data_IF_720880782988
#
_entry.id   IF_720880782988
#
_cell.length_a   1.000
_cell.length_b   1.000
_cell.length_c   1.000
_cell.angle_alpha   90.00
_cell.angle_beta   90.00
_cell.angle_gamma   90.00
#
_symmetry.space_group_name_H-M   'P 1'
#
loop_
_entity.id
_entity.type
_entity.pdbx_description
1 polymer ?
#
# COMPACT_ATOMS: atom_id res chain seq x y z
N UNK A 1 22.27 8.82 1.52
CA UNK A 1 21.33 8.68 1.87
C UNK A 1 20.50 7.95 -0.10
N UNK A 2 21.54 7.54 -0.46
CA UNK A 2 21.94 6.00 -0.88
C UNK A 2 20.64 4.92 -0.81
N UNK A 3 20.75 4.04 -1.88
CA UNK A 3 19.78 3.20 -2.25
C UNK A 3 19.46 2.10 -1.47
N UNK A 4 19.15 2.15 -0.15
CA UNK A 4 19.08 1.50 0.94
C UNK A 4 17.23 1.78 1.29
N UNK A 5 16.90 3.39 0.86
CA UNK A 5 15.61 4.24 1.45
C UNK A 5 15.17 4.54 0.41
N UNK A 6 15.05 4.51 -0.73
CA UNK A 6 14.40 5.15 -1.90
C UNK A 6 14.08 3.74 -3.24
N UNK A 7 12.73 3.28 -3.07
CA UNK A 7 12.76 2.85 -4.83
C UNK A 7 13.46 3.07 -5.91
N UNK A 8 14.27 2.25 -6.56
CA UNK A 8 14.64 3.06 -7.81
C UNK A 8 14.03 2.48 -9.23
N UNK A 9 14.00 2.53 -10.32
CA UNK A 9 13.07 2.22 -11.09
C UNK A 9 13.39 0.45 -11.11
N UNK A 10 14.98 0.34 -11.20
CA UNK A 10 14.40 -1.34 -10.90
C UNK A 10 14.14 -2.06 -10.06
N UNK A 11 13.97 -1.51 -8.70
CA UNK A 11 12.68 -2.25 -7.52
C UNK A 11 12.03 -2.03 -8.08
N UNK A 12 11.40 -0.85 -9.06
CA UNK A 12 9.61 -0.67 -9.43
C UNK A 12 9.47 -1.78 -10.46
N UNK A 13 10.30 -2.34 -11.22
CA UNK A 13 10.71 -3.44 -12.25
C UNK A 13 10.51 -4.86 -11.31
N UNK A 14 11.17 -4.82 -10.40
CA UNK A 14 11.18 -6.29 -10.26
C UNK A 14 9.76 -6.44 -9.47
N UNK A 15 9.14 -5.75 -9.04
CA UNK A 15 7.66 -5.75 -7.99
C UNK A 15 6.84 -5.79 -8.85
N UNK A 16 6.69 -5.20 -10.76
CA UNK A 16 5.66 -5.23 -11.25
C UNK A 16 6.08 -6.63 -11.78
N UNK A 17 7.34 -7.25 -12.29
CA UNK A 17 7.42 -8.88 -12.52
C UNK A 17 6.60 -9.75 -11.77
N UNK A 18 6.61 -9.31 -10.25
CA UNK A 18 5.96 -10.25 -9.37
C UNK A 18 4.61 -10.10 -9.49
N UNK A 19 4.58 -9.37 -9.47
CA UNK A 19 2.85 -8.68 -10.04
C UNK A 19 2.50 -9.43 -11.17
N UNK A 20 2.84 -9.26 -11.96
CA UNK A 20 2.65 -9.93 -13.42
C UNK A 20 2.89 -11.72 -12.98
N UNK A 21 3.68 -12.08 -12.34
CA UNK A 21 4.03 -13.59 -12.80
C UNK A 21 2.62 -14.46 -11.61
N UNK A 22 2.69 -13.54 -10.42
CA UNK A 22 1.02 -13.31 -9.68
C UNK A 22 -0.29 -13.44 -10.24
N UNK A 23 -0.16 -12.78 -11.27
CA UNK A 23 -0.97 -12.58 -11.97
C UNK A 23 -1.54 -13.60 -13.25
N UNK A 24 -0.64 -14.21 -13.88
CA UNK A 24 -0.33 -15.53 -14.33
C UNK A 24 -0.64 -17.19 -13.64
N UNK A 25 0.20 -17.18 -12.49
CA UNK A 25 -0.80 -17.76 -11.65
C UNK A 25 -2.30 -18.31 -11.08
N UNK A 26 -2.91 -16.49 -11.08
CA UNK A 26 -4.01 -16.33 -10.22
C UNK A 26 -5.18 -16.85 -11.82
N UNK A 27 -4.65 -16.35 -12.99
CA UNK A 27 -5.11 -16.77 -14.38
C UNK A 27 -5.68 -18.18 -14.67
N UNK A 28 -4.90 -19.17 -14.15
CA UNK A 28 -4.39 -20.40 -14.48
C UNK A 28 -5.28 -21.53 -12.75
N UNK A 29 -5.28 -20.76 -11.89
CA UNK A 29 -6.41 -21.51 -11.04
C UNK A 29 -7.91 -21.27 -11.24
N UNK A 30 -8.77 -22.79 -11.39
CA UNK A 30 -10.11 -22.64 -11.70
C UNK A 30 -10.86 -21.47 -11.01
N UNK A 31 -10.38 -21.61 -9.36
CA UNK A 31 -11.14 -20.69 -8.78
C UNK A 31 -11.15 -19.12 -8.93
N UNK A 32 -10.71 -18.97 -9.77
CA UNK A 32 -10.80 -17.12 -10.20
C UNK A 32 -11.39 -17.44 -11.85
N UNK A 33 -12.14 -16.37 -12.00
CA UNK A 33 -12.20 -16.01 -13.79
C UNK A 33 -10.81 -15.68 -14.28
N UNK A 34 -10.46 -16.02 -15.53
CA UNK A 34 -9.52 -15.31 -16.23
C UNK A 34 -9.03 -13.64 -16.68
N UNK A 35 -10.28 -13.02 -16.16
CA UNK A 35 -10.47 -11.61 -16.14
C UNK A 35 -9.73 -10.83 -14.80
N UNK A 36 -9.21 -12.05 -14.12
CA UNK A 36 -8.68 -11.38 -12.39
C UNK A 36 -7.44 -10.83 -12.26
N UNK A 37 -7.80 -9.23 -11.97
CA UNK A 37 -6.70 -8.68 -12.10
C UNK A 37 -5.29 -9.18 -10.35
N UNK A 38 -4.31 -8.78 -10.33
CA UNK A 38 -3.53 -8.56 -9.76
C UNK A 38 -3.01 -7.35 -9.60
N UNK A 39 -3.05 -6.36 -8.33
CA UNK A 39 -3.17 -5.30 -8.20
C UNK A 39 -1.86 -4.86 -6.86
N UNK A 40 -1.18 -4.21 -7.63
CA UNK A 40 0.25 -3.39 -6.18
C UNK A 40 -0.53 -2.40 -5.19
N UNK A 41 -0.49 -2.50 -4.03
CA UNK A 41 -1.12 -1.43 -3.08
C UNK A 41 0.21 -1.15 -2.11
N UNK A 42 -0.76 -0.64 -0.93
CA UNK A 42 0.63 -0.40 0.66
C UNK A 42 1.59 0.17 0.03
N UNK A 43 2.92 -0.29 0.73
CA UNK A 43 4.16 0.63 0.98
C UNK A 43 5.00 0.21 -0.36
N UNK A 44 4.36 -0.78 -1.21
CA UNK A 44 5.07 -0.45 -2.77
C UNK A 44 4.55 0.34 -3.58
N UNK A 45 3.28 0.77 -3.78
CA UNK A 45 2.46 1.44 -4.35
C UNK A 45 2.53 3.15 -3.82
N UNK A 46 2.24 3.26 -2.50
CA UNK A 46 2.11 4.65 -1.88
C UNK A 46 2.98 5.72 -1.62
N UNK A 47 4.67 5.68 -2.26
CA UNK A 47 5.36 6.51 -2.33
C UNK A 47 6.21 6.64 -1.06
N UNK A 48 5.92 5.76 -0.13
CA UNK A 48 6.86 6.06 1.12
C UNK A 48 7.48 4.31 1.17
N UNK A 49 7.33 3.45 0.11
CA UNK A 49 8.24 2.17 0.72
C UNK A 49 9.56 2.61 0.31
N UNK A 50 10.23 1.25 1.06
CA UNK A 50 11.54 1.14 1.03
C UNK A 50 11.94 -0.31 0.20
N UNK A 51 13.14 -0.16 -0.24
CA UNK A 51 13.66 -1.48 -1.27
C UNK A 51 13.32 -2.69 -0.59
N UNK A 52 13.23 -2.75 0.45
CA UNK A 52 13.10 -4.18 1.43
C UNK A 52 11.78 -4.29 1.96
N UNK A 53 10.97 -3.56 1.58
CA UNK A 53 9.30 -3.27 1.35
C UNK A 53 8.22 -4.47 0.98
N UNK A 54 7.64 -5.51 1.50
CA UNK A 54 6.76 -6.36 0.98
C UNK A 54 5.78 -5.81 0.08
N UNK A 55 5.73 -6.24 -0.70
CA UNK A 55 4.65 -6.43 -2.42
C UNK A 55 3.69 -6.83 -1.89
N UNK A 56 2.67 -5.85 -1.24
CA UNK A 56 1.70 -5.98 -0.89
C UNK A 56 0.28 -5.98 -2.55
N UNK A 57 -0.20 -6.77 -2.43
CA UNK A 57 -0.78 -7.33 -3.63
C UNK A 57 -2.36 -7.66 -3.41
N UNK A 58 -3.56 -7.33 -4.07
CA UNK A 58 -4.63 -7.16 -4.11
C UNK A 58 -5.37 -8.08 -5.58
N UNK A 59 -6.33 -8.99 -5.40
CA UNK A 59 -7.24 -9.55 -6.50
C UNK A 59 -8.15 -8.57 -6.61
N UNK A 60 -8.48 -8.78 -7.88
CA UNK A 60 -9.67 -7.60 -8.22
C UNK A 60 -10.44 -8.81 -9.09
N UNK A 61 -11.25 -9.07 -9.16
CA UNK A 61 -12.49 -9.68 -9.75
C UNK A 61 -12.92 -8.73 -10.73
N UNK A 62 -13.48 -9.43 -11.39
CA UNK A 62 -13.86 -8.22 -12.38
C UNK A 62 -15.72 -8.38 -12.52
N UNK A 63 -16.30 -6.91 -12.56
CA UNK A 63 -17.17 -6.71 -12.39
C UNK A 63 -18.72 -7.34 -12.12
N UNK A 64 -19.39 -7.37 -10.86
CA UNK A 64 -20.64 -8.20 -11.05
C UNK A 64 -20.08 -9.84 -10.73
N UNK A 65 -18.47 -10.18 -10.46
CA UNK A 65 -19.07 -11.69 -10.56
C UNK A 65 -18.87 -12.10 -9.36
N UNK A 66 -19.43 -13.03 -8.75
CA UNK A 66 -19.42 -13.25 -7.39
C UNK A 66 -18.70 -14.80 -7.18
N UNK A 67 -18.04 -15.34 -6.37
CA UNK A 67 -17.83 -16.32 -5.89
C UNK A 67 -19.20 -17.39 -5.43
N UNK A 68 -19.13 -18.66 -6.63
CA UNK A 68 -20.58 -19.41 -6.57
C UNK A 68 -20.68 -20.22 -5.95
N UNK A 69 -19.86 -19.84 -4.21
CA UNK A 69 -20.03 -20.62 -3.16
C UNK A 69 -20.39 -20.22 -2.04
N UNK A 70 -21.93 -20.52 -1.51
CA UNK A 70 -22.17 -20.01 -0.63
C UNK A 70 -21.75 -19.90 1.04
N UNK A 71 -20.84 -21.02 1.17
CA UNK A 71 -19.90 -21.31 1.98
C UNK A 71 -18.37 -20.32 2.25
N UNK A 72 -18.02 -19.92 0.43
CA UNK A 72 -17.05 -18.60 0.66
C UNK A 72 -17.10 -17.26 0.49
N UNK A 73 -18.34 -16.77 1.48
CA UNK A 73 -18.60 -15.48 0.85
C UNK A 73 -17.60 -14.07 1.13
N UNK A 74 -16.41 -14.50 1.80
CA UNK A 74 -15.03 -14.02 1.75
C UNK A 74 -13.82 -14.46 0.64
N UNK A 75 -14.27 -15.51 0.01
CA UNK A 75 -12.85 -16.23 -0.78
C UNK A 75 -11.63 -16.70 0.17
N UNK A 76 -11.65 -17.58 0.92
CA UNK A 76 -11.27 -17.96 1.72
C UNK A 76 -11.05 -19.56 0.80
N UNK A 77 -11.71 -20.04 0.74
CA UNK A 77 -12.01 -21.42 -0.68
C UNK A 77 -11.12 -21.37 -1.53
N UNK A 78 -11.71 -19.99 -2.00
CA UNK A 78 -10.80 -19.88 -3.43
C UNK A 78 -9.31 -19.56 -3.75
N UNK A 79 -9.07 -18.68 -2.27
CA UNK A 79 -7.47 -18.48 -2.03
C UNK A 79 -6.72 -19.92 -1.51
N UNK A 80 -7.70 -20.95 -0.47
CA UNK A 80 -6.71 -22.55 -0.57
C UNK A 80 -6.29 -22.62 -1.53
N UNK A 81 -7.28 -22.77 -2.52
CA UNK A 81 -7.02 -23.22 -4.31
C UNK A 81 -5.66 -23.10 -4.54
N UNK A 82 -5.06 -21.83 -5.01
CA UNK A 82 -4.34 -20.63 -5.16
C UNK A 82 -3.04 -20.95 -4.34
N UNK A 83 -3.32 -21.21 -2.58
CA UNK A 83 -2.04 -21.92 -2.22
C UNK A 83 -1.48 -23.01 -3.09
N UNK A 84 -2.28 -24.21 -2.95
CA UNK A 84 -1.51 -25.48 -3.91
C UNK A 84 -0.91 -25.28 -4.98
N UNK A 85 -1.58 -24.09 -5.91
CA UNK A 85 -1.12 -23.55 -7.43
C UNK A 85 0.32 -22.86 -7.16
N UNK A 86 0.18 -22.16 -6.03
CA UNK A 86 1.28 -21.60 -5.42
C UNK A 86 2.79 -22.38 -5.38
N UNK A 87 2.56 -23.22 -4.80
CA UNK A 87 3.17 -24.45 -3.90
C UNK A 87 3.70 -25.31 -5.28
N UNK A 88 2.74 -25.73 -6.14
CA UNK A 88 3.17 -26.37 -7.15
C UNK A 88 3.74 -25.79 -8.55
N UNK A 89 3.95 -24.67 -8.68
CA UNK A 89 4.67 -23.32 -8.96
C UNK A 89 5.93 -22.75 -8.71
N UNK A 90 6.62 -23.63 -7.75
CA UNK A 90 7.98 -23.20 -7.06
C UNK A 90 7.95 -21.82 -6.15
N UNK A 91 6.74 -21.46 -5.57
CA UNK A 91 6.84 -20.15 -4.44
C UNK A 91 7.28 -20.62 -3.78
N UNK A 92 8.17 -19.82 -2.93
CA UNK A 92 8.42 -20.44 -1.49
C UNK A 92 7.52 -19.71 -0.13
N UNK A 93 7.87 -20.12 0.95
CA UNK A 93 7.14 -20.57 2.14
C UNK A 93 5.90 -19.79 2.32
N UNK A 94 4.96 -20.60 1.19
CA UNK A 94 3.65 -20.00 0.92
C UNK A 94 2.74 -20.00 2.53
N UNK A 95 2.73 -19.14 3.20
CA UNK A 95 1.44 -19.33 4.43
C UNK A 95 0.29 -18.82 4.35
N UNK A 96 -0.68 -20.07 4.38
CA UNK A 96 -2.16 -19.67 4.56
C UNK A 96 -2.92 -19.43 6.28
N UNK A 97 -1.66 -19.05 6.67
CA UNK A 97 -2.35 -18.60 7.92
C UNK A 97 -3.71 -17.45 8.60
N UNK A 98 -3.55 -16.87 7.07
CA UNK A 98 -4.20 -15.96 7.27
C UNK A 98 -5.66 -15.91 6.05
N UNK A 99 -6.40 -17.09 5.40
CA UNK A 99 -7.60 -17.10 4.71
C UNK A 99 -8.64 -17.15 6.12
N UNK A 100 -8.56 -17.48 6.68
CA UNK A 100 -9.68 -16.68 8.12
C UNK A 100 -9.77 -15.86 8.33
N UNK A 101 -9.21 -14.74 7.81
CA UNK A 101 -9.10 -13.22 8.19
C UNK A 101 -10.63 -12.67 7.12
N UNK A 102 -10.58 -11.64 8.66
CA UNK A 102 -11.92 -10.63 7.18
C UNK A 102 -12.06 -10.58 6.05
N UNK A 103 -10.10 -10.65 5.92
CA UNK A 103 -10.20 -10.56 4.23
C UNK A 103 -8.82 -11.06 4.44
N UNK A 104 -9.39 -12.62 3.54
CA UNK A 104 -8.26 -13.77 3.25
C UNK A 104 -6.71 -13.30 2.86
N UNK A 105 -5.56 -13.25 3.28
CA UNK A 105 -4.37 -12.82 2.72
C UNK A 105 -3.30 -14.50 2.62
N UNK A 106 -2.88 -14.38 2.14
CA UNK A 106 -1.62 -15.31 1.52
C UNK A 106 -0.21 -14.97 1.29
N UNK A 107 0.44 -15.02 2.34
CA UNK A 107 1.65 -14.50 2.51
C UNK A 107 3.06 -15.48 1.82
N UNK A 108 3.69 -15.28 0.70
CA UNK A 108 4.56 -16.10 0.29
C UNK A 108 5.90 -15.01 -0.40
N UNK A 109 6.77 -15.85 -0.42
CA UNK A 109 8.35 -15.47 -0.95
C UNK A 109 8.36 -16.09 -2.43
N UNK A 110 8.63 -15.01 -3.51
CA UNK A 110 8.66 -15.34 -4.83
C UNK A 110 9.90 -15.78 -4.97
N UNK A 111 10.62 -16.51 -5.41
CA UNK A 111 11.97 -16.80 -6.16
C UNK A 111 12.13 -16.04 -7.27
N UNK A 112 13.19 -14.72 -7.14
CA UNK A 112 13.92 -14.30 -8.43
C UNK A 112 14.82 -14.83 -8.54
N UNK A 113 15.41 -15.09 -9.87
CA UNK A 113 16.82 -15.23 -10.18
C UNK A 113 17.64 -13.27 -10.43
N UNK A 114 18.76 -13.23 -9.98
CA UNK A 114 19.58 -12.50 -10.38
C UNK A 114 20.38 -12.70 -10.97
N UNK A 115 20.62 -12.52 -12.41
CA UNK A 115 21.77 -13.03 -13.54
C UNK A 115 23.19 -12.88 -12.61
N UNK A 116 23.53 -12.23 -11.43
CA UNK A 116 24.60 -11.58 -10.72
C UNK A 116 25.03 -12.29 -9.27
N UNK A 117 24.25 -13.61 -9.00
CA UNK A 117 23.92 -14.22 -7.67
C UNK A 117 23.61 -15.85 -8.09
N UNK A 118 24.19 -16.57 -7.56
CA UNK A 118 23.48 -18.12 -7.56
C UNK A 118 22.78 -18.35 -6.78
N UNK A 119 22.42 -17.67 -5.76
CA UNK A 119 20.79 -17.98 -5.21
C UNK A 119 19.96 -17.14 -5.60
N UNK A 120 18.95 -17.37 -5.39
CA UNK A 120 17.50 -16.81 -5.76
C UNK A 120 17.31 -15.44 -4.87
N UNK A 121 17.18 -14.81 -4.97
CA UNK A 121 16.14 -13.46 -4.12
C UNK A 121 14.85 -13.62 -3.98
N UNK A 122 14.59 -13.73 -2.72
CA UNK A 122 12.87 -13.68 -2.05
C UNK A 122 12.47 -12.82 -2.07
N UNK A 123 11.73 -12.21 -2.32
CA UNK A 123 10.77 -11.43 -2.46
C UNK A 123 9.28 -11.64 -1.54
N UNK A 124 9.22 -11.02 -0.38
CA UNK A 124 8.13 -11.14 0.63
C UNK A 124 6.92 -10.23 -0.51
N UNK A 125 5.52 -11.52 -0.27
CA UNK A 125 4.79 -11.18 -1.08
C UNK A 125 3.30 -10.96 0.22
N UNK A 126 2.38 -9.93 0.00
CA UNK A 126 1.27 -10.56 0.46
C UNK A 126 0.25 -10.37 -0.37
N UNK A 127 -0.63 -11.35 -0.81
CA UNK A 127 -1.82 -11.68 -1.54
C UNK A 127 -2.97 -11.37 -0.92
N UNK A 128 -3.75 -10.16 -1.06
CA UNK A 128 -4.96 -9.99 -0.57
C UNK A 128 -6.56 -10.31 -1.32
N UNK A 129 -7.63 -10.92 -0.76
CA UNK A 129 -8.66 -11.03 -1.47
C UNK A 129 -9.43 -9.87 -1.37
N UNK A 130 -9.93 -8.73 -3.05
CA UNK A 130 -10.88 -8.17 -2.92
C UNK A 130 -10.30 -6.65 -1.74
N UNK A 131 -9.76 -6.17 -1.61
CA UNK A 131 -9.28 -5.43 -0.66
C UNK A 131 -9.37 -3.52 -1.56
N UNK A 132 -10.63 -2.91 -2.24
CA UNK A 132 -10.87 -2.03 -2.87
C UNK A 132 -10.14 -0.62 -1.80
N UNK A 133 -10.46 -0.68 -0.57
CA UNK A 133 -10.59 0.41 0.84
C UNK A 133 -9.00 0.41 0.78
N UNK A 134 -8.16 -0.47 0.72
CA UNK A 134 -6.67 -0.50 0.55
C UNK A 134 -5.97 0.39 -0.90
N UNK A 135 -6.44 -0.46 -1.79
CA UNK A 135 -6.54 0.58 -3.31
C UNK A 135 -6.78 1.77 -2.69
N UNK A 136 -7.45 2.41 -2.37
CA UNK A 136 -8.27 3.93 -2.52
C UNK A 136 -7.29 4.60 -1.43
N UNK A 137 -7.01 4.12 -0.22
CA UNK A 137 -6.23 4.69 0.42
C UNK A 137 -4.42 5.21 0.19
N UNK A 138 -4.28 3.98 -0.69
CA UNK A 138 -2.61 3.71 -1.15
C UNK A 138 -2.64 5.05 -2.29
N UNK A 139 -4.11 5.24 -3.42
CA UNK A 139 -4.34 5.94 -4.23
C UNK A 139 -4.25 7.61 -3.24
N UNK A 140 -4.61 7.59 -1.91
CA UNK A 140 -4.99 9.03 -1.55
C UNK A 140 -3.44 9.29 -0.67
N UNK A 141 -2.77 8.18 -0.23
CA UNK A 141 -1.56 8.22 0.67
C UNK A 141 -0.53 8.89 -1.12
N UNK A 142 -0.49 7.89 -2.43
CA UNK A 142 0.69 8.82 -3.16
C UNK A 142 0.39 9.88 -3.86
N UNK A 143 -0.62 10.54 -3.50
CA UNK A 143 -1.06 11.67 -3.83
C UNK A 143 -0.33 12.67 -2.89
N UNK A 144 -0.64 12.70 -1.57
CA UNK A 144 0.11 13.59 -0.53
C UNK A 144 1.65 12.97 -0.66
N UNK A 145 1.79 12.26 -1.19
CA UNK A 145 3.74 11.79 -1.65
C UNK A 145 4.17 12.78 -2.62
N UNK A 146 3.57 12.95 -3.70
CA UNK A 146 3.68 14.02 -4.86
C UNK A 146 3.58 15.44 -4.35
N UNK A 147 2.55 15.75 -3.51
CA UNK A 147 2.40 17.50 -3.27
C UNK A 147 3.88 17.98 -2.40
N UNK A 148 4.48 17.21 -1.77
CA UNK A 148 5.59 17.93 -1.01
C UNK A 148 6.52 17.17 -0.70
N UNK A 149 8.23 16.95 -1.58
CA UNK A 149 9.08 16.29 -1.28
C UNK A 149 9.90 15.59 0.33
N UNK A 150 9.49 17.16 1.53
CA UNK A 150 9.56 16.63 2.80
C UNK A 150 8.59 16.06 3.05
N UNK A 151 7.43 15.33 2.39
CA UNK A 151 6.62 14.32 3.72
C UNK A 151 7.19 13.48 3.18
N UNK A 152 7.88 12.77 2.16
CA UNK A 152 8.65 11.41 1.88
C UNK A 152 9.98 11.26 2.69
N UNK A 153 10.51 12.55 2.95
CA UNK A 153 11.60 13.05 3.99
C UNK A 153 11.12 12.01 5.47
N UNK A 154 10.10 13.03 5.92
CA UNK A 154 10.06 13.01 7.41
C UNK A 154 9.14 11.69 7.53
N UNK A 155 8.48 10.93 6.46
CA UNK A 155 7.98 9.47 6.39
C UNK A 155 8.84 8.32 6.84
N UNK A 156 9.83 9.01 5.95
CA UNK A 156 11.26 7.61 6.04
C UNK A 156 11.82 8.04 7.71
N UNK A 157 11.86 9.11 7.78
CA UNK A 157 12.34 9.54 9.32
C UNK A 157 11.90 8.40 10.10
N UNK A 158 10.34 8.58 10.23
CA UNK A 158 9.36 8.07 11.29
C UNK A 158 9.20 6.86 11.04
N UNK A 159 9.69 6.66 9.79
CA UNK A 159 9.10 4.63 9.33
C UNK A 159 10.45 4.27 10.28
N UNK A 160 11.63 4.81 10.07
CA UNK A 160 13.37 4.42 10.52
C UNK A 160 13.03 4.50 11.69
N UNK A 161 12.51 5.13 12.27
CA UNK A 161 12.39 5.59 14.07
C UNK A 161 11.92 4.70 14.72
N UNK A 162 10.99 4.44 14.25
CA UNK A 162 9.43 3.09 14.93
C UNK A 162 10.33 2.06 14.97
N UNK A 163 10.54 1.80 13.32
CA UNK A 163 11.61 0.12 13.40
C UNK A 163 12.09 0.18 14.14
N UNK A 164 13.50 0.87 14.55
CA UNK A 164 14.49 1.02 15.78
C UNK A 164 13.94 1.15 17.04
N UNK A 165 12.62 1.68 17.16
CA UNK A 165 11.96 1.16 18.29
C UNK A 165 11.35 0.04 19.02
N UNK A 166 10.93 -0.77 18.01
CA UNK A 166 10.47 -2.00 17.78
C UNK A 166 8.79 -1.60 18.15
N UNK A 167 8.58 -0.22 17.36
CA UNK A 167 6.66 0.06 17.62
C UNK A 167 6.28 -0.03 16.35
N UNK A 168 6.84 -1.03 15.05
CA UNK A 168 6.34 -0.67 14.32
C UNK A 168 6.04 -2.42 13.81
N UNK A 169 5.02 -3.14 14.16
CA UNK A 169 4.59 -4.41 14.28
C UNK A 169 3.48 -4.72 14.28
N UNK A 170 2.73 -4.64 13.82
CA UNK A 170 1.19 -4.76 14.45
C UNK A 170 0.81 -6.22 14.80
N UNK A 171 1.51 -7.23 14.76
CA UNK A 171 1.12 -8.71 15.16
C UNK A 171 1.90 -8.79 16.65
N UNK A 172 2.74 -7.39 17.16
CA UNK A 172 3.13 -7.58 18.78
C UNK A 172 2.41 -6.45 19.06
N UNK A 173 1.11 -5.85 18.99
CA UNK A 173 0.12 -4.80 19.28
C UNK A 173 0.94 -3.54 19.02
N UNK A 174 1.85 -3.44 18.53
CA UNK A 174 1.97 -1.92 18.13
C UNK A 174 1.74 -1.30 16.58
N UNK A 175 1.79 -0.12 16.45
CA UNK A 175 1.25 0.74 14.84
C UNK A 175 1.89 -0.41 13.76
N UNK A 176 1.18 -0.29 12.53
CA UNK A 176 1.73 -0.33 11.71
C UNK A 176 2.40 0.78 10.61
N UNK A 177 3.24 0.38 9.87
CA UNK A 177 3.83 1.74 8.84
C UNK A 177 2.79 2.22 8.19
N UNK A 178 1.42 2.10 8.45
CA UNK A 178 0.27 3.02 7.97
C UNK A 178 -0.08 3.80 8.82
N UNK A 179 -0.31 3.27 9.88
CA UNK A 179 -0.59 4.41 10.96
C UNK A 179 0.28 5.52 10.98
N UNK A 180 1.66 5.20 11.36
CA UNK A 180 2.43 6.04 11.49
C UNK A 180 2.33 7.22 10.37
N UNK A 181 1.98 6.91 9.12
CA UNK A 181 1.77 7.85 8.10
C UNK A 181 0.58 8.65 7.81
N UNK A 182 -0.35 7.89 8.80
CA UNK A 182 -1.72 8.68 8.87
C UNK A 182 -1.35 9.96 9.69
N UNK A 183 -0.75 9.69 11.11
CA UNK A 183 -0.32 10.42 11.91
C UNK A 183 0.17 11.79 11.82
N UNK A 184 1.26 11.41 10.47
CA UNK A 184 2.27 12.56 9.79
C UNK A 184 1.46 13.07 8.64
N UNK A 185 0.48 12.61 8.20
CA UNK A 185 -0.41 13.24 6.94
C UNK A 185 -1.33 14.04 8.10
N UNK A 186 -1.98 13.75 9.01
CA UNK A 186 -2.85 14.34 10.12
C UNK A 186 -1.94 15.58 10.64
N UNK A 187 -0.55 15.51 11.29
CA UNK A 187 -0.09 16.89 11.33
C UNK A 187 0.42 17.74 10.62
N UNK A 188 0.45 17.28 9.19
CA UNK A 188 0.78 18.16 8.04
C UNK A 188 -0.46 19.31 7.89
N UNK A 189 -1.53 18.13 7.74
CA UNK A 189 -2.74 19.12 7.05
C UNK A 189 -3.35 19.51 7.99
N UNK A 190 -2.93 20.13 9.52
CA UNK A 190 -3.40 20.88 10.54
C UNK A 190 -2.55 21.49 10.97
N UNK A 191 -1.33 21.41 10.87
CA UNK A 191 -0.25 22.75 11.17
C UNK A 191 -0.05 23.64 9.84
N UNK A 192 0.22 25.31 10.14
CA UNK A 192 1.30 25.92 9.33
C UNK A 192 2.41 26.13 9.87
N UNK A 193 3.56 26.75 8.81
CA UNK A 193 4.43 27.35 9.32
C UNK A 193 4.43 28.70 9.61
N UNK A 194 5.07 29.43 10.71
CA UNK A 194 4.95 31.03 10.54
C UNK A 194 5.92 31.63 10.24
N UNK A 195 6.07 32.91 9.88
CA UNK A 195 7.58 33.23 9.08
C UNK A 195 8.53 33.11 10.05
N UNK A 196 8.54 33.27 11.25
CA UNK A 196 10.04 32.35 12.09
C UNK A 196 10.05 31.07 11.82
N UNK A 197 9.65 30.25 11.00
CA UNK A 197 10.10 28.66 11.40
C UNK A 197 9.53 27.64 12.01
N UNK A 198 8.59 28.31 13.06
CA UNK A 198 7.83 27.56 14.04
C UNK A 198 6.40 26.88 13.67
N UNK A 199 6.56 25.70 13.80
CA UNK A 199 4.90 24.87 13.61
C UNK A 199 4.39 24.64 14.53
N UNK A 200 3.09 25.14 14.06
CA UNK A 200 1.94 25.20 15.03
C UNK A 200 0.53 25.16 14.29
N UNK A 201 -0.68 24.58 15.38
CA UNK A 201 -1.76 24.13 14.97
C UNK A 201 -2.68 25.35 14.15
N UNK A 202 -3.90 24.89 13.52
CA UNK A 202 -4.40 25.48 12.88
C UNK A 202 -5.66 26.08 14.05
N UNK A 203 -5.90 26.68 14.78
CA UNK A 203 -6.57 26.92 15.64
C UNK A 203 -7.76 27.90 15.47
N UNK A 204 -7.63 28.76 14.41
CA UNK A 204 -9.09 28.92 14.40
C UNK A 204 -9.59 28.77 13.38
N UNK A 205 -11.38 28.56 13.46
CA UNK A 205 -12.19 28.47 12.76
C UNK A 205 -12.05 29.33 11.40
N UNK A 206 -12.17 29.08 10.25
CA UNK A 206 -11.68 29.75 9.32
C UNK A 206 -13.38 31.23 9.11
N UNK A 207 -13.10 31.93 9.80
CA UNK A 207 -13.81 33.27 9.22
C UNK A 207 -14.07 33.38 7.61
N UNK A 208 -15.20 32.68 7.38
CA UNK A 208 -15.06 32.91 5.74
C UNK A 208 -14.86 35.03 5.10
N UNK A 209 -15.18 35.40 6.12
CA UNK A 209 -14.58 37.17 5.96
C UNK A 209 -13.56 37.48 6.23
N UNK A 210 -12.36 36.99 6.65
CA UNK A 210 -10.79 37.20 7.07
C UNK A 210 -10.27 36.76 5.76
N UNK A 211 -9.51 37.55 5.06
CA UNK A 211 -9.07 37.54 3.56
C UNK A 211 -8.12 36.30 3.44
N UNK A 212 -7.85 35.65 4.56
CA UNK A 212 -6.91 34.79 4.44
C UNK A 212 -6.56 33.48 5.37
N UNK A 213 -7.01 32.84 5.43
CA UNK A 213 -6.95 31.53 6.07
C UNK A 213 -5.94 31.44 6.12
N UNK A 214 -4.98 30.35 7.40
CA UNK A 214 -3.99 29.79 7.44
C UNK A 214 -4.40 28.88 6.52
N UNK A 215 -3.11 28.65 5.38
CA UNK A 215 -2.76 27.65 5.09
C UNK A 215 -1.67 26.10 5.79
N UNK A 216 -2.17 25.37 5.66
CA UNK A 216 -1.61 24.34 6.04
C UNK A 216 -0.49 23.91 5.70
N UNK A 217 0.72 22.89 6.27
CA UNK A 217 1.87 22.61 5.40
C UNK A 217 1.11 21.83 4.16
N UNK A 218 0.04 20.78 4.43
CA UNK A 218 -0.44 20.36 2.88
C UNK A 218 -1.76 20.36 3.14
N UNK A 219 -2.06 20.50 1.74
CA UNK A 219 -4.02 20.86 2.18
C UNK A 219 -4.37 19.18 2.11
N UNK A 220 -5.62 19.71 2.99
CA UNK A 220 -6.89 18.47 3.22
C UNK A 220 -7.14 18.26 2.07
N UNK A 221 -6.89 16.83 0.98
CA UNK A 221 -7.38 16.30 0.35
C UNK A 221 -8.75 15.62 0.70
N UNK A 222 -8.88 15.53 2.07
CA UNK A 222 -10.37 14.62 2.17
C UNK A 222 -11.29 15.63 2.29
N UNK A 223 -11.00 16.96 1.95
CA UNK A 223 -12.33 18.31 2.22
C UNK A 223 -12.59 18.49 0.76
N UNK A 224 -11.28 17.97 0.04
CA UNK A 224 -11.98 19.05 -1.10
C UNK A 224 -13.40 17.98 -2.13
N UNK A 225 -14.01 19.56 -2.57
CA UNK A 225 -15.47 19.09 -2.88
C UNK A 225 -15.28 17.92 -3.91
N UNK A 226 -15.51 16.66 -4.00
CA UNK A 226 -15.50 15.74 -4.88
C UNK A 226 -16.21 16.02 -6.54
N UNK A 227 -16.96 17.43 -6.30
CA UNK A 227 -16.99 18.11 -8.06
C UNK A 227 -15.29 18.18 -8.83
N UNK A 228 -14.16 18.34 -7.82
CA UNK A 228 -13.25 19.17 -8.44
C UNK A 228 -12.79 18.28 -9.46
N UNK A 229 -12.78 17.18 -9.48
CA UNK A 229 -12.42 16.05 -10.95
C UNK A 229 -12.89 16.40 -12.07
N UNK A 230 -14.48 17.01 -11.77
CA UNK A 230 -15.10 17.38 -13.08
C UNK A 230 -14.95 18.50 -13.63
N UNK A 231 -14.58 19.76 -12.92
CA UNK A 231 -14.17 21.12 -12.88
C UNK A 231 -13.44 20.71 -14.38
N UNK A 232 -13.50 21.49 -15.47
CA UNK A 232 -12.65 21.56 -16.67
C UNK A 232 -12.05 23.03 -16.91
N UNK A 233 -11.85 23.57 -15.66
CA UNK A 233 -10.66 24.64 -15.44
C UNK A 233 -9.66 23.40 -14.99
N UNK A 234 -8.57 22.98 -15.69
CA UNK A 234 -7.28 22.16 -14.61
C UNK A 234 -6.30 22.53 -16.54
#
# INVERSE_FOLDING_TARGET
YDTQYRTTPEIHQRREHVRRETELIVSQCPAFPKETKVVVFGSSANGFGSPNSDVDMCLQLPAGFKLDDEEDKNGSVAMGKLVELFESRGVKNVDPSRLTARIPVIMFDYPMKVASEEAEMLIDCDLSMQNPLACLNTSLILNYSHLDVRTRVLASIIKRWAKSREINNPAQHTLSSYGYILMLLHFLTYHRATNEGIVMPIDEPVDPRKRAAPTPLLPNLQWMDPAWANSKDG
#
